data_IF_366275789974
#
_entry.id   IF_366275789974
#
_cell.length_a   1.000
_cell.length_b   1.000
_cell.length_c   1.000
_cell.angle_alpha   90.00
_cell.angle_beta   90.00
_cell.angle_gamma   90.00
#
_symmetry.space_group_name_H-M   'P 1'
#
loop_
_entity.id
_entity.type
_entity.pdbx_description
1 polymer ?
#
# COMPACT_ATOMS: atom_id res chain seq x y z
N UNK A 1 2.28 27.39 0.58
CA UNK A 1 1.68 26.23 1.82
C UNK A 1 1.77 25.00 1.01
N UNK A 2 1.61 24.34 1.78
CA UNK A 2 1.80 22.83 1.54
C UNK A 2 0.84 22.22 1.44
N UNK A 3 0.34 21.06 0.31
CA UNK A 3 -1.40 20.25 0.53
C UNK A 3 -1.15 18.95 0.77
N UNK A 4 -1.24 18.04 1.66
CA UNK A 4 -1.46 16.81 1.25
C UNK A 4 -2.53 16.41 1.31
N UNK A 5 -2.59 15.35 0.72
CA UNK A 5 -3.84 14.75 -0.42
C UNK A 5 -3.55 13.33 -0.02
N UNK A 6 -4.39 12.15 0.34
CA UNK A 6 -4.66 11.06 0.20
C UNK A 6 -5.75 10.59 -0.82
N UNK A 7 -5.13 9.40 -1.28
CA UNK A 7 -6.14 9.03 -2.66
C UNK A 7 -5.59 7.00 -2.75
N UNK A 8 -6.75 6.73 -3.24
CA UNK A 8 -6.65 5.27 -3.75
C UNK A 8 -5.10 5.21 -4.80
N UNK A 9 -4.26 4.42 -4.46
CA UNK A 9 -3.46 3.82 -5.15
C UNK A 9 -4.05 3.13 -6.20
N UNK A 10 -2.95 3.79 -7.72
CA UNK A 10 -2.86 3.41 -8.82
C UNK A 10 -1.77 2.35 -9.82
N UNK A 11 -2.31 1.86 -10.27
CA UNK A 11 -1.06 1.16 -10.87
C UNK A 11 0.51 1.97 -11.23
N UNK A 12 -0.20 3.00 -11.99
CA UNK A 12 1.43 4.31 -11.76
C UNK A 12 2.47 4.45 -10.86
N UNK A 13 1.54 3.91 -9.72
CA UNK A 13 2.46 4.64 -8.44
C UNK A 13 3.00 3.33 -7.96
N UNK A 14 3.32 2.27 -8.70
CA UNK A 14 3.71 1.13 -7.76
C UNK A 14 5.02 1.05 -7.79
N UNK A 15 5.54 1.66 -8.83
CA UNK A 15 7.22 1.67 -8.28
C UNK A 15 7.64 2.75 -6.83
N UNK A 16 6.68 3.15 -6.87
CA UNK A 16 6.66 4.50 -5.74
C UNK A 16 6.69 3.97 -4.07
N UNK A 17 5.45 2.90 -4.73
CA UNK A 17 4.87 1.96 -3.33
C UNK A 17 6.14 1.01 -2.85
N UNK A 18 6.83 0.30 -4.02
CA UNK A 18 7.80 -0.48 -3.58
C UNK A 18 9.12 0.13 -3.10
N UNK A 19 9.29 1.35 -3.26
CA UNK A 19 10.21 1.88 -2.78
C UNK A 19 10.22 2.38 -1.04
N UNK A 20 9.05 2.58 -0.71
CA UNK A 20 8.61 3.05 0.31
C UNK A 20 8.59 1.57 0.77
N UNK A 21 8.45 0.40 0.74
CA UNK A 21 8.56 -0.71 1.62
C UNK A 21 10.26 -0.77 1.26
N UNK A 22 10.44 -0.47 0.64
CA UNK A 22 12.41 -0.94 0.41
C UNK A 22 12.95 -0.06 1.54
N UNK A 23 12.33 1.11 1.33
CA UNK A 23 13.46 2.20 2.23
C UNK A 23 12.78 2.06 3.90
N UNK A 24 12.80 1.05 4.41
CA UNK A 24 12.59 0.30 5.61
C UNK A 24 13.69 -0.48 6.30
N UNK A 25 14.37 -0.21 7.62
CA UNK A 25 14.96 -0.65 8.06
C UNK A 25 14.35 -2.55 8.18
N UNK A 26 13.70 -3.03 8.04
CA UNK A 26 12.98 -4.30 8.05
C UNK A 26 12.67 -4.60 6.63
N UNK A 27 12.52 -4.05 6.14
CA UNK A 27 11.89 -3.79 4.51
C UNK A 27 12.99 -4.13 3.40
N UNK A 28 14.26 -3.85 3.76
CA UNK A 28 15.62 -3.81 3.18
C UNK A 28 15.80 -5.11 2.93
N UNK A 29 15.54 -5.89 4.24
CA UNK A 29 15.81 -7.25 4.02
C UNK A 29 14.87 -8.14 3.36
N UNK A 30 13.29 -7.81 3.04
CA UNK A 30 12.62 -8.51 3.15
C UNK A 30 12.09 -8.34 1.25
N UNK A 31 12.34 -6.86 0.94
CA UNK A 31 11.69 -6.43 -0.23
C UNK A 31 12.83 -6.49 -1.46
N UNK A 32 12.67 -6.57 -2.69
CA UNK A 32 13.35 -6.45 -3.68
C UNK A 32 12.84 -5.42 -4.54
N UNK A 33 14.24 -4.75 -5.19
CA UNK A 33 13.47 -3.92 -6.23
C UNK A 33 13.83 -3.88 -7.49
N UNK A 34 14.31 -5.82 -7.75
CA UNK A 34 14.59 -6.08 -9.24
C UNK A 34 13.54 -6.20 -10.37
N UNK A 35 13.53 -6.27 -11.54
CA UNK A 35 12.93 -6.17 -12.40
C UNK A 35 12.19 -7.55 -12.20
N UNK A 36 12.36 -8.81 -12.04
CA UNK A 36 11.68 -9.49 -11.73
C UNK A 36 10.95 -9.46 -10.52
N UNK A 37 11.40 -9.37 -9.33
CA UNK A 37 10.52 -8.74 -8.38
C UNK A 37 9.30 -7.83 -8.68
N UNK A 38 9.81 -6.82 -9.25
CA UNK A 38 9.07 -5.93 -9.57
C UNK A 38 7.20 -6.63 -10.41
N UNK A 39 7.79 -7.49 -11.12
CA UNK A 39 6.78 -8.33 -11.60
C UNK A 39 5.63 -9.02 -10.87
N UNK A 40 6.08 -9.65 -9.59
CA UNK A 40 5.54 -10.67 -8.24
C UNK A 40 5.05 -9.47 -7.87
N UNK A 41 5.35 -8.09 -7.87
CA UNK A 41 4.82 -6.95 -6.64
C UNK A 41 3.71 -6.12 -7.48
N UNK A 42 3.77 -6.42 -8.61
CA UNK A 42 2.29 -6.29 -9.91
C UNK A 42 1.32 -7.31 -9.88
N UNK A 43 1.83 -8.30 -10.06
CA UNK A 43 0.80 -9.44 -10.09
C UNK A 43 -0.07 -9.39 -9.12
N UNK A 44 0.52 -9.00 -7.01
CA UNK A 44 0.30 -8.98 -6.00
C UNK A 44 -1.01 -7.62 -6.22
N UNK A 45 -0.43 -6.66 -6.64
CA UNK A 45 -1.06 -5.46 -7.13
C UNK A 45 -2.43 -5.23 -7.71
N UNK A 46 -2.65 -6.31 -8.69
CA UNK A 46 -3.44 -6.38 -9.46
C UNK A 46 -4.59 -6.84 -8.54
N UNK A 47 -4.08 -8.18 -8.23
CA UNK A 47 -5.24 -8.84 -7.24
C UNK A 47 -5.78 -7.78 -6.69
N UNK A 48 -5.01 -6.88 -5.22
CA UNK A 48 -5.44 -6.12 -4.97
C UNK A 48 -6.80 -5.01 -5.12
N UNK A 49 -5.96 -4.58 -6.46
CA UNK A 49 -7.18 -3.85 -7.18
C UNK A 49 -8.27 -4.40 -7.21
N UNK A 50 -8.41 -5.91 -7.99
CA UNK A 50 -9.61 -6.17 -8.25
C UNK A 50 -10.92 -7.02 -7.09
N UNK A 51 -9.82 -6.66 -5.76
CA UNK A 51 -10.89 -7.45 -4.58
C UNK A 51 -11.29 -6.12 -4.04
N UNK A 52 -12.46 -6.30 -3.81
CA UNK A 52 -13.24 -5.26 -3.35
C UNK A 52 -13.10 -4.78 -2.09
N UNK A 53 -12.65 -5.95 -1.41
CA UNK A 53 -12.02 -5.73 0.31
C UNK A 53 -10.71 -5.33 0.76
N UNK A 54 -10.07 -4.89 -0.54
CA UNK A 54 -8.99 -4.60 -0.31
C UNK A 54 -8.80 -3.14 -0.80
N UNK A 55 -7.91 -2.15 -0.25
CA UNK A 55 -7.81 -0.89 -1.11
C UNK A 55 -6.05 -0.45 -0.62
N UNK A 56 -5.50 0.28 -1.60
CA UNK A 56 -4.05 0.52 -1.13
C UNK A 56 -4.17 1.97 -1.50
N UNK A 57 -3.90 3.20 0.00
CA UNK A 57 -3.83 3.95 -0.07
C UNK A 57 -2.63 4.95 -0.16
N UNK A 58 -2.50 6.16 -1.00
CA UNK A 58 -1.04 6.47 -0.83
C UNK A 58 -1.52 8.15 -0.55
N UNK A 59 -0.40 8.91 0.30
CA UNK A 59 -0.29 9.96 0.99
C UNK A 59 0.70 11.18 -0.32
N UNK A 60 0.08 11.67 -0.59
CA UNK A 60 1.00 12.83 -1.64
C UNK A 60 1.60 14.15 -0.77
N UNK A 61 2.60 14.58 -1.06
CA UNK A 61 2.74 16.18 -0.71
C UNK A 61 3.76 16.45 -1.55
N UNK A 62 3.20 17.72 -1.72
CA UNK A 62 4.37 18.65 -2.91
C UNK A 62 4.31 17.29 -3.98
N UNK A 63 3.58 16.92 -4.72
CA UNK A 63 3.49 16.38 -5.46
C UNK A 63 4.25 14.72 -5.54
N UNK A 64 4.96 14.43 -4.48
CA UNK A 64 5.70 13.14 -4.66
C UNK A 64 4.64 12.36 -3.70
N UNK A 65 5.01 11.11 -3.53
CA UNK A 65 4.45 10.25 -2.98
C UNK A 65 4.86 10.11 -1.31
N UNK A 66 5.15 9.99 -0.83
CA UNK A 66 5.33 10.09 1.33
C UNK A 66 4.84 9.07 1.63
N UNK A 67 3.94 8.69 1.78
CA UNK A 67 3.21 7.29 2.43
C UNK A 67 2.68 7.10 2.01
N UNK A 68 2.40 5.63 2.33
CA UNK A 68 0.81 4.03 2.18
C UNK A 68 0.75 3.29 2.81
N UNK A 69 -0.25 2.74 2.79
CA UNK A 69 -1.25 1.89 3.61
C UNK A 69 -2.25 0.84 2.93
N UNK A 70 -2.32 -0.15 3.28
CA UNK A 70 -3.01 -1.26 2.77
C UNK A 70 -4.11 -1.38 4.05
N UNK A 71 -5.82 -1.34 3.65
CA UNK A 71 -6.59 -1.27 4.18
C UNK A 71 -7.24 -2.67 3.75
N UNK A 72 -7.69 -4.06 4.56
CA UNK A 72 -8.56 -4.91 4.21
C UNK A 72 -9.79 -5.00 4.75
N UNK A 73 -11.14 -5.57 4.18
CA UNK A 73 -12.10 -5.42 5.06
C UNK A 73 -12.56 -6.97 5.54
N UNK A 74 -12.79 -6.99 6.22
CA UNK A 74 -12.92 -8.91 6.32
C UNK A 74 -14.21 -9.17 7.44
N UNK A 75 -15.39 -8.90 6.53
CA UNK A 75 -16.66 -9.50 7.10
C UNK A 75 -16.81 -10.62 7.89
N UNK A 76 -17.27 -10.66 8.89
CA UNK A 76 -17.59 -12.05 9.71
C UNK A 76 -18.98 -11.93 9.90
N UNK A 77 -19.01 -13.32 10.61
CA UNK A 77 -20.46 -13.85 11.19
C UNK A 77 -20.32 -13.48 12.18
N UNK A 78 -20.02 -14.22 13.57
CA UNK A 78 -19.89 -13.48 14.97
C UNK A 78 -20.40 -12.08 15.24
N UNK A 79 -20.63 -11.67 16.31
CA UNK A 79 -20.99 -10.88 16.97
C UNK A 79 -22.22 -10.38 16.14
N UNK A 80 -22.91 -10.72 15.99
CA UNK A 80 -23.82 -9.94 14.77
C UNK A 80 -23.34 -9.75 13.55
N UNK A 81 -22.50 -10.17 13.15
CA UNK A 81 -22.09 -9.94 11.92
C UNK A 81 -21.48 -8.91 11.84
N UNK A 82 -20.16 -8.71 12.68
CA UNK A 82 -19.72 -7.50 12.73
C UNK A 82 -18.14 -7.72 11.73
N UNK A 83 -18.00 -6.35 11.31
CA UNK A 83 -16.93 -6.17 10.24
C UNK A 83 -16.22 -5.93 10.86
N UNK A 84 -14.84 -6.39 10.37
CA UNK A 84 -13.61 -5.75 11.18
C UNK A 84 -12.52 -5.53 10.09
N UNK A 85 -11.52 -4.71 10.19
CA UNK A 85 -10.22 -4.19 9.06
C UNK A 85 -9.27 -4.06 9.86
N UNK A 86 -8.05 -4.65 8.86
CA UNK A 86 -7.13 -5.06 9.05
C UNK A 86 -6.02 -3.86 8.43
N UNK A 87 -5.04 -2.75 9.06
CA UNK A 87 -4.63 -2.14 8.73
C UNK A 87 -2.89 -2.21 8.59
N UNK A 88 -2.47 -2.92 7.12
CA UNK A 88 -0.99 -2.81 7.29
C UNK A 88 0.27 -2.70 6.07
N UNK A 89 0.99 -2.94 6.34
CA UNK A 89 2.00 -2.06 5.45
C UNK A 89 1.96 -0.30 5.23
N UNK A 90 1.87 -0.14 6.43
CA UNK A 90 2.03 1.03 6.55
C UNK A 90 3.21 1.91 6.57
N UNK A 91 3.65 2.78 5.55
CA UNK A 91 5.10 3.35 5.43
C UNK A 91 5.09 4.62 4.96
N UNK A 92 5.92 5.51 5.48
CA UNK A 92 6.07 6.64 5.54
C UNK A 92 7.91 6.97 5.12
N UNK A 93 7.74 8.01 3.81
CA UNK A 93 9.17 8.12 3.60
C UNK A 93 9.92 9.26 5.05
N UNK A 94 11.06 8.54 5.07
CA UNK A 94 11.69 8.76 5.90
C UNK A 94 12.27 10.25 6.20
N UNK A 95 12.43 11.15 5.06
CA UNK A 95 12.99 12.51 4.95
C UNK A 95 11.71 13.41 4.81
#
# INVERSE_FOLDING_TARGET
MSTLIIEKAKLKNLKDLIYLLFDDDLGKDRENISETSFNNYKKSFMKILNDSNNEIFIMILNDQIIGMMQLTIIPGLSIEGMTRCQIESVRIKKD
#
